data_IF_438826267519
#
_entry.id   IF_438826267519
#
_cell.length_a   1.000
_cell.length_b   1.000
_cell.length_c   1.000
_cell.angle_alpha   90.00
_cell.angle_beta   90.00
_cell.angle_gamma   90.00
#
_symmetry.space_group_name_H-M   'P 1'
#
loop_
_entity.id
_entity.type
_entity.pdbx_description
1 polymer ?
#
# COMPACT_ATOMS: atom_id res chain seq x y z
N UNK A 1 -2.80 -4.30 1.46
CA UNK A 1 -3.73 -4.48 2.35
C UNK A 1 -4.35 -5.61 1.43
N UNK A 2 -3.72 -6.73 1.57
CA UNK A 2 -3.51 -7.37 0.12
C UNK A 2 -5.13 -9.07 0.37
N UNK A 3 -5.94 -8.60 1.08
CA UNK A 3 -6.92 -9.50 1.43
C UNK A 3 -8.28 -8.85 0.56
N UNK A 4 -8.35 -7.79 0.25
CA UNK A 4 -9.51 -7.24 -0.66
C UNK A 4 -9.45 -6.41 -1.51
N UNK A 5 -10.24 -6.11 -2.32
CA UNK A 5 -10.08 -4.80 -3.24
C UNK A 5 -10.93 -3.83 -3.02
N UNK A 6 -10.75 -2.35 -3.47
CA UNK A 6 -11.81 -1.38 -3.38
C UNK A 6 -13.26 -2.10 -3.35
N UNK A 7 -13.75 -2.52 -4.50
CA UNK A 7 -15.14 -3.19 -4.22
C UNK A 7 -15.53 -3.87 -3.49
N UNK A 8 -14.64 -4.86 -2.67
CA UNK A 8 -14.94 -5.51 -1.90
C UNK A 8 -15.53 -4.79 -0.65
N UNK A 9 -14.57 -3.65 -0.42
CA UNK A 9 -14.85 -3.13 0.93
C UNK A 9 -15.84 -2.20 0.52
N UNK A 10 -15.89 -1.46 -0.59
CA UNK A 10 -17.14 -0.46 -0.72
C UNK A 10 -18.19 -1.08 -0.24
N UNK A 11 -18.34 -2.28 -1.21
CA UNK A 11 -19.37 -3.46 -0.49
C UNK A 11 -19.66 -3.56 0.81
N UNK A 12 -19.19 -3.57 1.64
CA UNK A 12 -19.11 -3.91 3.03
C UNK A 12 -19.29 -2.67 3.17
N UNK A 13 -19.26 -1.75 3.21
CA UNK A 13 -19.72 -0.37 3.86
C UNK A 13 -20.66 -0.40 3.37
N UNK A 14 -21.06 -0.16 2.59
CA UNK A 14 -23.06 -0.47 2.16
C UNK A 14 -23.65 -1.32 2.55
N UNK A 15 -23.26 -2.40 2.96
CA UNK A 15 -24.31 -3.50 3.71
C UNK A 15 -24.39 -2.98 4.85
N UNK A 16 -22.76 -2.86 5.54
CA UNK A 16 -22.80 -3.02 7.02
C UNK A 16 -23.23 -1.45 7.65
N UNK A 17 -22.65 -0.38 6.90
CA UNK A 17 -23.00 0.59 7.37
C UNK A 17 -23.99 1.70 6.84
N UNK A 18 -24.68 1.30 5.72
CA UNK A 18 -25.33 2.22 4.59
C UNK A 18 -25.60 3.68 4.23
N UNK A 19 -23.91 3.27 4.19
CA UNK A 19 -23.01 4.41 3.81
C UNK A 19 -22.63 4.22 1.90
N UNK A 20 -22.09 5.47 1.44
CA UNK A 20 -21.57 5.17 -0.22
C UNK A 20 -20.37 5.96 0.54
N UNK A 21 -18.73 4.79 -0.05
CA UNK A 21 -17.55 4.99 -0.37
C UNK A 21 -16.89 5.23 -1.25
N UNK A 22 -17.75 5.23 -2.26
CA UNK A 22 -17.65 4.85 -4.26
C UNK A 22 -16.63 6.31 -4.27
N UNK A 23 -16.32 7.10 -3.89
CA UNK A 23 -15.39 8.39 -4.16
C UNK A 23 -13.96 7.80 -3.04
N UNK A 24 -14.17 7.12 -2.43
CA UNK A 24 -12.45 6.63 -1.96
C UNK A 24 -12.10 5.83 -2.43
N UNK A 25 -10.80 5.64 -2.82
CA UNK A 25 -9.51 4.95 -2.84
C UNK A 25 -8.90 4.04 -1.64
N UNK A 26 -9.12 3.00 -1.33
CA UNK A 26 -8.47 2.30 -0.06
C UNK A 26 -7.37 2.30 -0.58
N UNK A 27 -6.43 1.87 -1.53
CA UNK A 27 -4.84 1.78 -2.10
C UNK A 27 -4.87 0.24 -1.85
N UNK A 28 -5.67 -0.91 -2.47
CA UNK A 28 -5.43 -2.40 -1.92
C UNK A 28 -4.14 -2.62 -3.13
N UNK A 29 -3.47 -3.51 -2.89
CA UNK A 29 -2.46 -3.74 -3.83
C UNK A 29 -2.26 -5.62 -3.47
N UNK A 30 -2.05 -6.47 -4.94
CA UNK A 30 -2.40 -7.79 -4.88
C UNK A 30 -1.10 -8.89 -4.56
N UNK A 31 0.34 -7.94 -4.41
CA UNK A 31 1.47 -8.24 -4.35
C UNK A 31 1.90 -7.26 -2.76
N UNK A 32 2.51 -8.31 -1.98
CA UNK A 32 3.74 -7.29 -0.93
C UNK A 32 4.67 -6.73 -1.29
N UNK A 33 5.66 -7.15 -2.12
CA UNK A 33 7.32 -6.94 -2.02
C UNK A 33 6.48 -5.87 -3.71
N UNK A 34 6.24 -6.10 -4.53
CA UNK A 34 5.38 -5.57 -5.86
C UNK A 34 4.90 -3.85 -4.92
N UNK A 35 4.27 -3.66 -4.03
CA UNK A 35 3.61 -2.86 -3.29
C UNK A 35 4.56 -1.89 -2.71
N UNK A 36 5.56 -2.26 -1.98
CA UNK A 36 7.08 -1.60 -1.60
C UNK A 36 7.60 -0.79 -2.56
N UNK A 37 7.85 -1.58 -3.73
CA UNK A 37 8.78 -1.15 -4.52
C UNK A 37 7.93 -0.37 -5.47
N UNK A 38 6.54 -0.05 -5.79
CA UNK A 38 5.85 0.91 -6.38
C UNK A 38 5.91 2.04 -5.66
N UNK A 39 5.99 2.06 -4.17
CA UNK A 39 5.61 3.17 -3.33
C UNK A 39 7.21 3.65 -3.21
N UNK A 40 8.01 3.07 -3.50
CA UNK A 40 9.87 3.58 -3.74
C UNK A 40 10.00 4.83 -4.96
N UNK A 41 9.21 3.90 -5.70
CA UNK A 41 9.53 4.59 -7.62
C UNK A 41 8.60 6.19 -7.47
N UNK A 42 6.93 6.27 -6.28
CA UNK A 42 6.82 6.85 -6.77
C UNK A 42 7.34 8.07 -5.71
N UNK A 43 7.39 7.49 -4.75
CA UNK A 43 8.87 8.66 -3.66
C UNK A 43 9.66 9.42 -4.13
N UNK A 44 10.39 8.86 -5.36
CA UNK A 44 11.30 8.65 -6.18
C UNK A 44 10.96 9.94 -7.39
N UNK A 45 9.90 9.72 -8.36
CA UNK A 45 9.34 10.28 -9.03
C UNK A 45 8.97 11.83 -8.52
N UNK A 46 8.82 12.22 -7.20
CA UNK A 46 8.26 13.38 -6.51
C UNK A 46 8.76 14.11 -7.02
N UNK A 47 8.60 14.98 -7.59
CA UNK A 47 8.87 16.45 -7.45
C UNK A 47 9.21 17.04 -5.81
N UNK A 48 8.10 16.59 -4.92
CA UNK A 48 8.24 17.49 -3.80
C UNK A 48 8.93 16.50 -2.47
N UNK A 49 9.85 15.21 -3.44
CA UNK A 49 10.69 14.77 -2.01
C UNK A 49 12.02 15.37 -2.83
N UNK A 50 12.68 15.42 -1.49
CA UNK A 50 14.49 16.08 -2.00
C UNK A 50 14.73 14.72 -2.80
N UNK A 51 15.84 14.71 -3.45
CA UNK A 51 17.35 14.03 -4.10
C UNK A 51 18.12 13.31 -2.82
N UNK A 52 17.19 12.36 -1.91
CA UNK A 52 17.74 11.44 -0.90
C UNK A 52 17.35 9.90 -1.36
N UNK A 53 17.97 9.24 -0.29
CA UNK A 53 18.53 7.74 -0.93
C UNK A 53 16.65 7.02 0.33
N UNK A 54 16.10 6.20 -0.51
CA UNK A 54 15.10 6.31 -0.24
C UNK A 54 15.17 4.24 -0.05
N UNK A 55 14.73 4.01 0.68
CA UNK A 55 14.68 2.28 1.09
C UNK A 55 13.30 2.14 1.85
N UNK A 56 13.23 0.67 0.62
CA UNK A 56 11.69 -0.13 1.30
C UNK A 56 11.53 -1.08 2.11
N UNK A 57 11.32 -2.10 2.95
CA UNK A 57 10.91 -2.94 3.95
C UNK A 57 9.82 -3.22 3.97
N UNK A 58 9.89 -5.01 4.38
CA UNK A 58 8.81 -5.62 4.77
C UNK A 58 8.89 -6.42 5.98
N UNK A 59 7.93 -5.88 6.68
CA UNK A 59 8.12 -5.95 8.08
C UNK A 59 7.15 -7.72 8.21
N UNK A 60 8.05 -8.66 8.58
CA UNK A 60 7.16 -10.36 9.21
C UNK A 60 6.72 -10.27 10.33
N UNK A 61 5.19 -10.00 10.18
CA UNK A 61 4.63 -10.40 11.48
C UNK A 61 4.84 -11.07 12.49
N UNK A 62 5.26 -12.80 11.89
CA UNK A 62 5.05 -14.02 12.58
C UNK A 62 6.72 -13.95 13.14
N UNK A 63 7.66 -12.98 13.07
CA UNK A 63 9.22 -13.50 13.06
C UNK A 63 9.89 -12.22 13.72
N UNK A 64 9.11 -10.95 13.80
CA UNK A 64 9.73 -9.88 13.67
C UNK A 64 10.79 -9.27 13.10
N UNK A 65 11.21 -9.97 12.02
CA UNK A 65 12.19 -9.51 10.90
C UNK A 65 12.00 -8.13 10.29
N UNK A 66 12.82 -7.81 9.81
CA UNK A 66 13.20 -6.45 8.91
C UNK A 66 13.73 -6.72 7.86
N UNK A 67 12.99 -6.49 6.50
CA UNK A 67 13.25 -7.71 5.21
C UNK A 67 13.51 -6.33 4.33
N UNK A 68 14.87 -6.15 3.82
CA UNK A 68 14.87 -5.27 2.75
C UNK A 68 14.29 -5.73 1.28
N UNK A 69 13.48 -4.66 1.00
CA UNK A 69 13.11 -5.34 -0.52
C UNK A 69 13.98 -4.46 -1.48
N UNK A 70 14.07 -3.32 -1.48
CA UNK A 70 14.64 -2.56 -2.65
C UNK A 70 15.10 -1.38 -2.16
N UNK A 71 16.04 -0.47 -2.35
CA UNK A 71 16.72 0.84 -2.33
C UNK A 71 16.66 1.39 -4.00
N UNK A 72 16.22 3.06 -3.82
CA UNK A 72 17.07 3.91 -4.79
C UNK A 72 17.42 5.07 -4.18
#
# INVERSE_FOLDING_TARGET
>A
MLTFTDDVIRGKIRSELKQNADHIAFLPFGDLKQSVLDDIQILKESPLVLDVPITGYVYEVETGKIVKIGSS
#
